data_IF_834474196011
#
_entry.id   IF_834474196011
#
_cell.length_a   1.000
_cell.length_b   1.000
_cell.length_c   1.000
_cell.angle_alpha   90.00
_cell.angle_beta   90.00
_cell.angle_gamma   90.00
#
_symmetry.space_group_name_H-M   'P 1'
#
loop_
_entity.id
_entity.type
_entity.pdbx_description
1 polymer ?
#
# COMPACT_ATOMS: atom_id res chain seq x y z
N UNK A 1 22.64 64.55 34.44
CA UNK A 1 22.15 64.00 33.87
C UNK A 1 21.71 62.50 34.09
N UNK A 2 20.65 62.66 34.15
CA UNK A 2 19.78 61.35 34.51
C UNK A 2 19.47 59.97 33.55
N UNK A 3 19.71 58.96 33.83
CA UNK A 3 20.41 58.35 32.95
C UNK A 3 18.53 56.82 33.26
N UNK A 4 17.66 57.59 32.01
CA UNK A 4 16.57 56.31 32.03
C UNK A 4 17.04 55.25 31.78
N UNK A 5 16.58 54.45 33.09
CA UNK A 5 16.54 52.77 32.75
C UNK A 5 15.10 52.29 31.64
N UNK A 6 15.76 51.76 30.67
CA UNK A 6 14.07 50.94 29.92
C UNK A 6 14.20 50.18 30.51
N UNK A 7 13.51 49.36 31.22
CA UNK A 7 12.98 47.99 31.19
C UNK A 7 12.23 47.29 29.98
N UNK A 8 13.05 46.52 29.32
CA UNK A 8 12.70 45.71 27.91
C UNK A 8 11.81 44.48 28.29
N UNK A 9 10.65 44.18 28.88
CA UNK A 9 10.22 42.83 28.65
C UNK A 9 9.66 42.27 27.69
N UNK A 10 10.81 41.30 27.12
CA UNK A 10 10.41 40.67 25.83
C UNK A 10 8.87 39.74 26.59
N UNK A 11 7.84 39.39 26.33
CA UNK A 11 6.48 38.68 26.18
C UNK A 11 7.01 37.89 24.98
N UNK A 12 7.71 36.56 25.33
CA UNK A 12 7.75 35.46 23.77
C UNK A 12 6.13 34.95 24.12
N UNK A 13 5.54 34.95 23.34
CA UNK A 13 4.47 34.16 23.31
C UNK A 13 4.79 33.15 22.05
N UNK A 14 4.91 31.94 22.82
CA UNK A 14 5.27 30.86 22.08
C UNK A 14 4.32 30.24 21.97
N UNK A 15 3.42 30.50 20.33
CA UNK A 15 2.44 29.60 19.80
C UNK A 15 3.11 28.37 19.57
N UNK A 16 2.76 27.53 20.11
CA UNK A 16 2.68 25.62 19.71
C UNK A 16 2.02 25.56 18.82
N UNK A 17 3.05 26.02 17.20
CA UNK A 17 2.51 25.16 15.96
C UNK A 17 2.26 23.81 16.05
N UNK A 18 0.93 23.51 15.85
CA UNK A 18 0.29 21.78 15.87
C UNK A 18 1.22 21.28 14.81
N UNK A 19 2.61 20.84 14.81
CA UNK A 19 2.52 20.46 13.45
C UNK A 19 1.68 18.87 13.02
N UNK A 20 0.65 18.90 12.21
CA UNK A 20 -0.16 17.79 11.77
C UNK A 20 0.84 16.94 11.37
N UNK A 21 0.89 15.79 11.69
CA UNK A 21 1.56 14.58 11.06
C UNK A 21 0.55 14.04 9.69
N UNK A 22 1.51 13.69 8.45
CA UNK A 22 0.55 13.04 7.40
C UNK A 22 -0.18 11.93 8.18
N UNK A 23 -1.69 11.53 7.84
CA UNK A 23 -2.39 10.76 8.36
C UNK A 23 -1.72 9.31 7.52
N UNK A 24 -1.33 8.61 7.83
CA UNK A 24 -1.40 7.67 7.29
C UNK A 24 -2.30 6.53 7.07
N UNK A 25 -2.99 6.83 6.51
CA UNK A 25 -4.23 5.60 5.95
C UNK A 25 -3.87 4.06 6.37
N UNK A 26 -4.52 3.64 7.24
CA UNK A 26 -3.86 2.44 7.48
C UNK A 26 -4.85 1.11 6.62
N UNK A 27 -3.86 0.50 5.58
CA UNK A 27 -3.86 -0.09 4.38
C UNK A 27 -4.15 -1.73 5.38
N UNK A 28 -3.66 -2.10 6.50
CA UNK A 28 -4.16 -3.48 6.70
C UNK A 28 -5.34 -3.96 6.64
N UNK A 29 -5.33 -5.40 6.10
CA UNK A 29 -6.42 -6.16 6.04
C UNK A 29 -6.65 -6.61 4.39
N UNK A 30 -7.64 -7.60 4.44
CA UNK A 30 -8.01 -8.27 3.44
C UNK A 30 -8.78 -7.06 2.35
N UNK A 31 -8.25 -7.47 1.26
CA UNK A 31 -8.84 -6.61 -0.02
C UNK A 31 -9.38 -7.57 -1.15
N UNK A 32 -10.63 -7.50 -2.05
CA UNK A 32 -11.33 -8.68 -2.72
C UNK A 32 -11.21 -7.77 -4.16
N UNK A 33 -11.16 -7.89 -5.13
CA UNK A 33 -11.77 -7.27 -6.61
C UNK A 33 -12.91 -7.29 -6.58
N UNK A 34 -12.81 -5.70 -6.95
CA UNK A 34 -14.52 -5.24 -7.24
C UNK A 34 -14.99 -5.61 -8.50
N UNK A 35 -15.94 -6.32 -8.59
CA UNK A 35 -16.29 -6.94 -10.28
C UNK A 35 -15.62 -7.75 -11.07
N UNK A 36 -14.73 -8.67 -9.96
CA UNK A 36 -14.45 -10.11 -11.13
C UNK A 36 -15.08 -10.52 -11.93
N UNK A 37 -14.33 -10.93 -12.97
CA UNK A 37 -14.68 -11.88 -14.05
C UNK A 37 -15.08 -13.34 -13.37
N UNK A 38 -16.02 -13.46 -14.10
CA UNK A 38 -16.95 -14.83 -13.34
C UNK A 38 -15.68 -15.87 -13.30
N UNK A 39 -14.74 -16.26 -13.89
CA UNK A 39 -13.88 -16.93 -14.52
C UNK A 39 -12.09 -17.07 -13.33
N UNK A 40 -12.39 -15.55 -12.78
CA UNK A 40 -11.15 -15.33 -11.95
C UNK A 40 -11.25 -14.59 -10.79
N UNK A 41 -10.63 -14.96 -9.31
CA UNK A 41 -10.45 -13.96 -8.87
C UNK A 41 -9.19 -13.58 -8.25
N UNK A 42 -9.04 -12.25 -7.38
CA UNK A 42 -8.11 -11.46 -7.15
C UNK A 42 -8.40 -10.91 -5.93
N UNK A 43 -7.20 -11.41 -4.91
CA UNK A 43 -7.05 -10.64 -3.96
C UNK A 43 -6.19 -10.14 -3.18
N UNK A 44 -5.70 -9.42 -2.05
CA UNK A 44 -4.63 -9.16 -1.32
C UNK A 44 -4.62 -9.15 0.20
N UNK A 45 -4.04 -9.73 0.70
CA UNK A 45 -4.21 -9.23 2.29
C UNK A 45 -2.66 -8.56 2.62
N UNK A 46 -2.58 -7.32 2.98
CA UNK A 46 -1.74 -6.11 3.59
C UNK A 46 -1.40 -6.90 4.87
N UNK A 47 -0.18 -6.16 5.64
CA UNK A 47 -0.23 -5.61 6.99
C UNK A 47 1.25 -4.56 6.58
N UNK A 48 0.38 -3.35 7.26
CA UNK A 48 1.16 -2.30 7.35
C UNK A 48 1.79 -2.14 8.37
N UNK A 49 3.74 -1.42 8.76
CA UNK A 49 4.13 -0.84 9.67
C UNK A 49 4.76 0.14 9.35
N UNK A 50 3.99 1.29 9.90
CA UNK A 50 4.16 2.82 9.61
C UNK A 50 3.85 2.67 7.88
N UNK A 51 5.10 3.18 7.13
CA UNK A 51 4.92 3.29 5.90
C UNK A 51 5.16 1.75 5.05
N UNK A 52 6.41 0.46 5.74
CA UNK A 52 6.45 -0.79 5.10
C UNK A 52 5.12 -1.04 5.37
N UNK A 53 4.72 -2.54 3.61
CA UNK A 53 3.91 -3.33 3.37
C UNK A 53 4.18 -4.49 3.09
N UNK A 54 3.95 -5.40 3.71
CA UNK A 54 4.17 -6.68 3.40
C UNK A 54 3.16 -7.31 3.35
N UNK A 55 2.99 -8.28 2.51
CA UNK A 55 1.97 -8.95 2.19
C UNK A 55 1.45 -10.44 1.22
N UNK A 56 0.62 -10.88 0.53
CA UNK A 56 0.20 -11.85 -0.36
C UNK A 56 -0.88 -11.40 -1.16
N UNK A 57 -0.98 -11.65 -2.52
CA UNK A 57 -2.10 -11.59 -3.63
C UNK A 57 -1.69 -13.16 -3.40
N UNK A 58 -3.45 -13.30 -4.02
CA UNK A 58 -3.93 -14.83 -4.46
C UNK A 58 -5.19 -14.40 -5.52
N UNK A 59 -4.12 -15.06 -6.76
CA UNK A 59 -4.89 -15.06 -8.30
C UNK A 59 -5.40 -16.35 -8.30
N UNK A 60 -6.87 -16.62 -8.42
CA UNK A 60 -7.78 -17.49 -9.01
C UNK A 60 -7.80 -17.41 -10.25
N UNK A 61 -7.43 -18.41 -11.68
CA UNK A 61 -7.56 -17.91 -12.99
C UNK A 61 -8.12 -19.42 -13.39
N UNK A 62 -9.20 -18.91 -15.05
CA UNK A 62 -9.40 -20.33 -15.15
C UNK A 62 -10.00 -20.73 -14.44
N UNK A 63 -11.30 -20.40 -13.92
CA UNK A 63 -12.20 -21.18 -12.61
C UNK A 63 -11.66 -22.15 -12.13
N UNK A 64 -10.63 -21.58 -11.60
CA UNK A 64 -9.99 -22.98 -10.43
C UNK A 64 -9.33 -23.48 -10.81
N UNK A 65 -8.90 -23.56 -12.20
CA UNK A 65 -7.70 -24.43 -12.60
C UNK A 65 -6.18 -24.04 -12.44
N UNK A 66 -6.39 -22.62 -12.09
CA UNK A 66 -4.75 -21.93 -11.60
C UNK A 66 -4.57 -21.07 -11.05
N UNK A 67 -4.40 -21.35 -9.56
CA UNK A 67 -4.15 -20.96 -8.26
C UNK A 67 -2.89 -20.44 -7.58
N UNK A 68 -2.43 -19.32 -8.03
CA UNK A 68 -1.76 -18.27 -7.81
C UNK A 68 -1.88 -18.00 -6.23
N UNK A 69 -1.59 -18.85 -5.06
CA UNK A 69 -1.74 -18.35 -4.21
C UNK A 69 -1.01 -19.58 -3.02
N UNK A 70 -0.64 -18.86 -2.04
CA UNK A 70 -0.14 -19.89 -0.98
C UNK A 70 -0.64 -20.06 0.08
N UNK A 71 -1.21 -21.16 0.79
CA UNK A 71 -1.78 -21.65 1.69
C UNK A 71 -1.15 -21.23 3.37
N UNK A 72 0.06 -20.86 3.60
CA UNK A 72 0.37 -20.36 4.03
C UNK A 72 0.66 -19.13 5.23
N UNK A 73 0.30 -18.68 3.62
CA UNK A 73 0.28 -17.03 3.57
C UNK A 73 1.75 -16.35 3.78
N UNK A 74 2.25 -17.46 2.70
CA UNK A 74 3.83 -17.06 2.85
C UNK A 74 3.75 -15.62 1.83
N UNK A 75 4.70 -14.12 2.36
CA UNK A 75 4.48 -13.15 1.39
C UNK A 75 5.16 -12.75 0.10
N UNK A 76 3.87 -12.46 -0.76
CA UNK A 76 4.64 -12.41 -2.04
C UNK A 76 4.34 -10.47 -2.38
N UNK A 77 4.39 -9.80 -1.81
CA UNK A 77 4.40 -8.54 -1.73
C UNK A 77 5.19 -7.62 -0.60
N UNK A 78 5.32 -6.86 -1.32
CA UNK A 78 6.89 -5.89 -0.30
C UNK A 78 6.70 -4.57 -0.96
N UNK A 79 6.59 -3.73 -0.01
CA UNK A 79 6.87 -2.46 -0.68
C UNK A 79 6.78 -1.25 0.27
N UNK A 80 6.62 0.10 0.04
CA UNK A 80 6.72 1.41 1.18
C UNK A 80 5.96 2.06 0.70
N UNK A 81 4.63 2.61 1.67
CA UNK A 81 3.83 4.16 1.18
C UNK A 81 4.58 5.27 0.66
N UNK A 82 4.18 5.87 -0.20
CA UNK A 82 4.91 7.53 0.06
C UNK A 82 4.83 8.51 1.18
N UNK A 83 4.84 9.76 1.36
CA UNK A 83 4.58 10.16 2.54
C UNK A 83 3.15 10.96 2.30
N UNK A 84 2.60 10.61 1.57
CA UNK A 84 1.09 10.77 1.46
C UNK A 84 0.17 9.76 2.19
N UNK A 85 0.86 8.63 2.31
CA UNK A 85 0.29 7.48 3.07
C UNK A 85 -0.59 6.84 1.88
N UNK A 86 -0.88 6.94 1.01
CA UNK A 86 -2.42 6.89 -0.13
C UNK A 86 -1.28 5.81 -0.99
N UNK A 87 -0.21 6.11 -1.49
CA UNK A 87 0.03 5.38 -3.01
C UNK A 87 1.59 4.46 -2.30
N UNK A 88 1.40 3.01 -2.90
CA UNK A 88 2.76 2.59 -2.37
C UNK A 88 3.41 2.07 -4.33
N UNK A 89 4.67 1.78 -4.51
CA UNK A 89 5.23 1.32 -5.51
C UNK A 89 5.35 -0.57 -4.23
N UNK A 90 5.06 -1.32 -4.94
CA UNK A 90 5.42 -3.04 -4.45
C UNK A 90 6.36 -3.94 -5.17
N UNK A 91 7.30 -4.17 -5.09
CA UNK A 91 7.39 -5.51 -5.67
C UNK A 91 7.04 -6.61 -5.26
N UNK A 92 6.30 -7.87 -6.20
CA UNK A 92 5.75 -8.87 -6.19
C UNK A 92 6.43 -10.32 -6.98
N UNK A 93 6.28 -11.55 -6.29
CA UNK A 93 6.71 -12.49 -7.21
C UNK A 93 5.59 -13.72 -6.95
N UNK A 94 5.22 -14.22 -8.46
CA UNK A 94 4.03 -15.29 -8.07
C UNK A 94 4.81 -16.67 -7.55
N UNK A 95 3.79 -17.62 -7.17
CA UNK A 95 4.04 -18.96 -7.13
C UNK A 95 4.02 -20.08 -8.13
N UNK A 96 4.03 -19.39 -9.35
CA UNK A 96 4.18 -20.16 -10.36
C UNK A 96 5.74 -19.63 -10.88
N UNK A 97 7.00 -19.22 -10.12
CA UNK A 97 8.09 -18.56 -10.59
C UNK A 97 8.38 -17.37 -10.99
N UNK A 98 7.27 -16.64 -11.30
CA UNK A 98 7.43 -15.71 -11.89
C UNK A 98 8.20 -14.29 -10.85
N UNK A 99 9.16 -13.95 -11.26
CA UNK A 99 9.82 -13.01 -10.00
C UNK A 99 9.99 -11.38 -10.89
N UNK A 100 10.61 -10.55 -9.65
CA UNK A 100 10.90 -9.06 -9.83
C UNK A 100 9.68 -8.60 -10.71
N UNK A 101 8.57 -8.94 -10.49
CA UNK A 101 7.18 -8.14 -10.39
C UNK A 101 7.12 -6.99 -9.48
N UNK A 102 7.02 -5.74 -10.41
CA UNK A 102 6.37 -4.24 -9.61
C UNK A 102 4.79 -3.94 -10.11
N UNK A 103 4.17 -3.45 -9.36
CA UNK A 103 3.06 -3.00 -9.60
C UNK A 103 3.20 -1.79 -8.70
N UNK A 104 1.89 -0.58 -8.83
CA UNK A 104 1.84 0.29 -8.24
C UNK A 104 0.06 0.06 -6.96
N UNK A 105 -0.30 0.22 -5.53
CA UNK A 105 -1.30 0.45 -5.24
C UNK A 105 -1.56 2.07 -4.88
N UNK A 106 -2.75 2.36 -5.20
CA UNK A 106 -3.09 3.30 -5.05
C UNK A 106 -4.62 3.34 -4.61
N UNK A 107 -4.49 4.11 -2.80
CA UNK A 107 -5.92 4.19 -2.40
C UNK A 107 -6.50 5.39 -2.08
N UNK A 108 -7.76 5.39 -2.36
CA UNK A 108 -8.56 6.73 -2.67
C UNK A 108 -9.27 6.86 -1.81
N UNK A 109 -9.17 6.64 -0.85
CA UNK A 109 -10.31 6.42 0.63
C UNK A 109 -11.08 5.86 0.78
N UNK A 110 -11.50 4.47 -0.18
CA UNK A 110 -12.44 3.37 -0.35
C UNK A 110 -11.92 2.06 -0.96
N UNK A 111 -11.45 2.32 -2.08
CA UNK A 111 -10.51 1.34 -2.87
C UNK A 111 -9.50 1.19 -2.86
N UNK A 112 -8.97 0.20 -3.35
CA UNK A 112 -7.32 0.06 -3.40
C UNK A 112 -6.92 -0.20 -4.86
N UNK A 113 -6.24 0.42 -5.85
CA UNK A 113 -6.50 0.32 -7.41
C UNK A 113 -4.96 -0.68 -7.25
N UNK A 114 -4.59 -1.60 -7.69
CA UNK A 114 -3.87 -2.64 -8.24
C UNK A 114 -3.64 -2.41 -9.38
N UNK A 115 -2.41 -2.01 -10.11
CA UNK A 115 -1.95 -1.55 -11.68
C UNK A 115 -0.31 -2.50 -11.51
N UNK A 116 -0.14 -3.26 -12.32
CA UNK A 116 1.50 -4.02 -12.57
C UNK A 116 1.67 -2.78 -13.63
N UNK A 117 3.31 -2.54 -13.13
CA UNK A 117 3.84 -1.53 -13.88
C UNK A 117 5.29 -2.03 -14.24
N UNK A 118 5.41 -3.74 -13.94
CA UNK A 118 6.41 -4.32 -14.60
C UNK A 118 6.15 -5.67 -14.39
N UNK A 119 6.17 -6.68 -15.49
CA UNK A 119 5.41 -7.72 -15.23
C UNK A 119 6.42 -9.12 -14.57
N UNK A 120 6.47 -9.73 -14.10
CA UNK A 120 7.29 -10.76 -13.55
C UNK A 120 7.72 -11.32 -14.72
N UNK A 121 9.73 -11.74 -14.43
CA UNK A 121 10.36 -12.26 -15.22
C UNK A 121 10.17 -13.96 -14.54
N UNK A 122 10.96 -14.75 -15.45
CA UNK A 122 11.55 -16.28 -15.18
C UNK A 122 10.80 -17.44 -14.88
N UNK A 123 9.10 -16.79 -15.53
CA UNK A 123 8.12 -17.79 -14.46
C UNK A 123 7.00 -17.14 -15.31
N UNK A 124 5.78 -17.34 -14.79
CA UNK A 124 4.45 -17.39 -14.84
C UNK A 124 4.01 -17.05 -13.97
N UNK A 125 2.99 -15.79 -14.00
CA UNK A 125 2.44 -15.18 -13.41
C UNK A 125 0.75 -14.79 -13.27
N UNK A 126 -0.57 -15.13 -12.54
CA UNK A 126 -1.49 -14.70 -12.56
C UNK A 126 -2.45 -13.96 -12.25
N UNK A 127 -1.59 -12.42 -11.53
CA UNK A 127 -1.92 -11.95 -10.70
C UNK A 127 -2.68 -10.68 -12.32
N UNK A 128 -3.64 -10.00 -12.41
CA UNK A 128 -4.51 -9.18 -13.36
C UNK A 128 -3.37 -7.74 -13.38
N UNK A 129 -3.33 -7.95 -14.55
CA UNK A 129 -2.43 -6.42 -14.66
C UNK A 129 -3.37 -5.14 -14.05
N UNK A 130 -4.62 -4.94 -14.04
CA UNK A 130 -5.16 -4.21 -13.07
C UNK A 130 -6.48 -4.59 -12.38
N UNK A 131 -6.47 -4.35 -11.07
CA UNK A 131 -8.01 -4.06 -10.59
C UNK A 131 -8.14 -3.25 -9.34
N UNK A 132 -9.27 -2.96 -9.18
CA UNK A 132 -9.98 -2.28 -8.00
C UNK A 132 -10.60 -3.28 -6.85
N UNK A 133 -9.61 -3.18 -5.69
CA UNK A 133 -10.10 -3.92 -4.48
C UNK A 133 -10.97 -3.34 -3.39
N UNK A 134 -11.82 -3.31 -2.91
CA UNK A 134 -12.29 -2.79 -1.42
C UNK A 134 -12.33 -4.57 -0.36
N UNK A 135 -12.28 -3.71 0.71
CA UNK A 135 -12.14 -3.73 2.01
C UNK A 135 -13.27 -4.70 2.20
N UNK A 136 -12.86 -5.85 3.01
CA UNK A 136 -13.20 -6.57 3.55
C UNK A 136 -13.41 -6.39 4.86
#
# INVERSE_FOLDING_TARGET
MKMVKVLITLLFWITAIAIASPVVVPLSGDWEWLNAPESQTFSIHLEQHGRNLIGQYCAVTQSGNKIDCDADKNPNIHGMLDETGTIAVVDFSSFFGGDNGKASLNFDGKSLMWHITRQPVDGQSYAPTAATLIHR
#
